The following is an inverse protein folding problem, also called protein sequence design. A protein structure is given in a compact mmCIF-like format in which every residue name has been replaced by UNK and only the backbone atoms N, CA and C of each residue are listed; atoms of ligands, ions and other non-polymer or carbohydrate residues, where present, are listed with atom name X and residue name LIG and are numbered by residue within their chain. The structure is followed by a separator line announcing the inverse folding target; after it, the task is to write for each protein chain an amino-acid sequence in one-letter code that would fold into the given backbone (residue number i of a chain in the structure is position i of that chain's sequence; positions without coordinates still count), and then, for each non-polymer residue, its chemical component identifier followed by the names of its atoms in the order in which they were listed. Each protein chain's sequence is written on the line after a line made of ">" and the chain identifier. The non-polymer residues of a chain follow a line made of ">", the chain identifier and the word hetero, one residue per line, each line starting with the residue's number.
data_IF_454632611403
#
_entry.id   IF_454632611403
#
_cell.length_a   1.000
_cell.length_b   1.000
_cell.length_c   1.000
_cell.angle_alpha   90.00
_cell.angle_beta   90.00
_cell.angle_gamma   90.00
#
_symmetry.space_group_name_H-M   'P 1'
#
loop_
_entity.id
_entity.type
_entity.pdbx_description
1 polymer ?
#
# COMPACT_ATOMS: atom_id res chain seq x y z
N UNK A 1 -5.53 15.94 -5.11
CA UNK A 1 -6.29 16.61 -3.87
C UNK A 1 -7.34 17.12 -4.46
N UNK A 2 -8.57 16.62 -4.17
CA UNK A 2 -9.74 17.09 -4.48
C UNK A 2 -10.00 18.30 -3.94
N UNK A 3 -10.16 19.17 -4.55
CA UNK A 3 -10.82 20.45 -4.17
C UNK A 3 -12.22 20.77 -3.28
N UNK A 4 -12.25 20.55 -2.05
CA UNK A 4 -13.29 19.88 -1.44
C UNK A 4 -14.88 20.84 -1.75
N UNK A 5 -14.51 22.17 -1.48
CA UNK A 5 -14.95 23.49 -1.51
C UNK A 5 -15.63 23.82 -2.94
N UNK A 6 -14.66 23.04 -3.92
CA UNK A 6 -15.47 23.32 -5.84
C UNK A 6 -16.57 21.79 -5.28
N UNK A 7 -16.35 21.00 -5.02
CA UNK A 7 -17.17 19.16 -4.92
C UNK A 7 -18.71 19.18 -4.40
N UNK A 8 -18.35 20.17 -2.34
CA UNK A 8 -19.14 19.71 -1.96
C UNK A 8 -20.49 20.31 -2.94
N UNK A 9 -20.74 21.55 -3.42
CA UNK A 9 -21.95 22.03 -4.33
C UNK A 9 -21.45 21.86 -6.04
N UNK A 10 -21.28 20.69 -6.20
CA UNK A 10 -21.60 20.32 -7.62
C UNK A 10 -22.55 19.18 -7.83
N UNK A 11 -22.96 19.26 -9.07
CA UNK A 11 -23.88 17.95 -9.25
C UNK A 11 -23.33 16.94 -9.39
N UNK A 12 -24.23 15.64 -8.77
CA UNK A 12 -23.53 14.58 -9.11
C UNK A 12 -23.15 14.37 -10.77
N UNK A 13 -21.99 13.88 -10.65
CA UNK A 13 -21.88 13.29 -11.83
C UNK A 13 -20.71 15.08 -12.50
N UNK A 14 -20.87 15.90 -11.85
CA UNK A 14 -20.14 17.08 -12.56
C UNK A 14 -18.69 17.46 -12.08
N UNK A 15 -18.50 16.95 -10.76
CA UNK A 15 -16.78 17.52 -9.96
C UNK A 15 -16.05 16.82 -11.24
N UNK A 16 -15.13 17.74 -11.46
CA UNK A 16 -13.28 17.03 -11.91
C UNK A 16 -13.09 16.55 -11.05
N UNK A 17 -12.73 15.40 -10.84
CA UNK A 17 -11.46 14.67 -10.38
C UNK A 17 -10.47 14.67 -10.82
N UNK A 18 -9.24 14.64 -10.22
CA UNK A 18 -8.04 14.69 -10.83
C UNK A 18 -7.69 13.26 -10.52
N UNK A 19 -7.79 12.18 -10.85
CA UNK A 19 -7.14 10.76 -10.36
C UNK A 19 -5.70 10.83 -10.66
N UNK A 20 -4.54 10.48 -9.67
CA UNK A 20 -3.08 10.27 -10.08
C UNK A 20 -2.57 8.95 -10.18
N UNK A 21 -2.79 9.14 -11.40
CA UNK A 21 -1.88 8.17 -11.63
C UNK A 21 -0.49 7.70 -11.43
N UNK A 22 0.62 8.56 -11.25
CA UNK A 22 1.65 8.32 -10.43
C UNK A 22 1.99 9.73 -10.26
N UNK A 23 2.38 10.09 -8.60
CA UNK A 23 2.83 11.31 -8.17
C UNK A 23 4.20 11.28 -7.62
N UNK A 24 4.37 12.48 -6.78
CA UNK A 24 6.17 12.59 -6.75
C UNK A 24 6.36 12.02 -5.41
N UNK A 25 5.73 11.70 -4.58
CA UNK A 25 5.57 11.04 -3.39
C UNK A 25 5.76 9.30 -3.74
N UNK A 26 4.81 8.86 -4.66
CA UNK A 26 5.18 7.35 -5.00
C UNK A 26 6.69 7.50 -5.33
N UNK A 27 6.86 8.31 -6.38
CA UNK A 27 8.23 8.05 -6.91
C UNK A 27 9.47 8.33 -5.94
N UNK A 28 9.11 9.36 -4.88
CA UNK A 28 9.86 9.45 -4.17
C UNK A 28 10.44 7.66 -2.82
N UNK A 29 9.51 7.40 -2.78
CA UNK A 29 9.10 6.03 -1.75
C UNK A 29 9.40 4.88 -2.71
N UNK A 30 9.46 4.74 -4.24
CA UNK A 30 10.10 3.63 -5.53
C UNK A 30 11.78 4.02 -4.66
N UNK A 31 12.27 5.02 -5.47
CA UNK A 31 13.43 5.77 -4.79
C UNK A 31 14.31 5.08 -4.02
N UNK A 32 13.31 5.50 -2.83
CA UNK A 32 13.78 5.02 -1.05
C UNK A 32 14.32 3.86 -1.60
N UNK A 33 13.34 2.79 -1.71
CA UNK A 33 13.14 1.14 -1.76
C UNK A 33 14.47 1.14 -2.23
N UNK A 34 14.59 1.25 -3.72
CA UNK A 34 15.82 1.18 -4.65
C UNK A 34 16.89 1.29 -3.77
N UNK A 35 17.07 2.30 -2.82
CA UNK A 35 18.36 2.64 -3.04
C UNK A 35 18.84 2.03 -1.22
N UNK A 36 17.70 1.70 -1.01
CA UNK A 36 17.39 0.94 0.50
C UNK A 36 17.98 -0.60 0.18
N UNK A 37 17.88 -1.03 -0.90
CA UNK A 37 18.20 -2.72 -1.03
C UNK A 37 19.31 -2.66 -1.75
N UNK A 38 19.77 -1.46 -2.83
CA UNK A 38 21.19 -1.16 -3.40
C UNK A 38 22.47 -1.00 -2.04
N UNK A 39 21.87 -0.06 -1.73
CA UNK A 39 22.99 0.29 -0.48
C UNK A 39 23.04 0.46 0.39
N UNK A 40 21.57 0.54 1.04
CA UNK A 40 21.41 0.64 2.58
C UNK A 40 20.20 2.16 2.44
N UNK A 41 20.28 2.28 4.34
CA UNK A 41 19.41 3.63 4.56
C UNK A 41 20.28 4.62 4.23
N UNK A 42 21.27 4.66 4.37
CA UNK A 42 22.12 6.33 4.99
C UNK A 42 23.50 6.27 3.39
N UNK A 43 23.54 5.67 2.55
CA UNK A 43 24.12 5.67 1.78
C UNK A 43 23.99 6.26 0.21
N UNK A 44 25.01 7.02 -0.35
CA UNK A 44 24.74 7.60 -1.44
C UNK A 44 25.54 7.38 -2.42
N UNK A 45 26.37 6.04 -2.71
CA UNK A 45 27.86 6.17 -2.96
C UNK A 45 27.69 6.34 -4.37
N UNK A 46 26.72 6.73 -5.57
CA UNK A 46 26.37 7.08 -6.69
C UNK A 46 26.22 8.20 -7.07
N UNK A 47 25.94 9.27 -5.79
CA UNK A 47 26.01 10.64 -6.41
C UNK A 47 24.40 10.93 -6.27
N UNK A 48 23.76 10.70 -6.18
CA UNK A 48 22.19 10.88 -6.97
C UNK A 48 21.83 11.89 -6.48
N UNK A 49 22.46 12.22 -4.90
CA UNK A 49 21.95 13.72 -4.05
C UNK A 49 20.71 13.31 -3.05
N UNK A 50 20.66 11.96 -3.10
CA UNK A 50 19.38 11.70 -2.01
C UNK A 50 19.96 10.01 -1.12
N UNK A 51 19.55 9.88 0.15
CA UNK A 51 19.87 8.99 0.50
C UNK A 51 18.25 8.01 0.63
N UNK A 52 18.62 6.91 0.76
CA UNK A 52 17.19 6.37 0.87
C UNK A 52 16.11 7.22 2.49
N UNK A 53 16.64 7.34 3.26
CA UNK A 53 16.35 7.54 4.89
C UNK A 53 15.71 9.04 4.12
N UNK A 54 16.60 10.13 3.43
CA UNK A 54 15.87 11.51 3.17
C UNK A 54 15.11 11.32 2.48
N UNK A 55 14.98 10.68 1.45
CA UNK A 55 13.84 10.44 0.50
C UNK A 55 12.37 10.29 0.97
N UNK A 56 12.27 9.59 2.23
CA UNK A 56 11.22 8.70 3.10
C UNK A 56 11.04 10.56 4.32
N UNK A 57 11.97 10.92 4.56
CA UNK A 57 11.83 12.26 5.43
C UNK A 57 11.07 13.52 4.73
N UNK A 58 11.51 13.76 3.16
CA UNK A 58 11.00 14.41 2.79
C UNK A 58 9.30 14.47 2.26
N UNK A 59 8.74 13.06 2.59
CA UNK A 59 7.49 12.98 2.35
C UNK A 59 7.24 13.14 4.16
N UNK A 60 7.65 12.48 4.97
CA UNK A 60 7.37 12.80 6.41
C UNK A 60 7.03 14.69 6.78
N UNK A 61 7.73 15.24 6.18
CA UNK A 61 8.12 16.72 6.40
C UNK A 61 7.40 17.38 5.90
N UNK A 62 6.69 16.96 4.81
CA UNK A 62 5.71 17.47 4.15
C UNK A 62 4.65 17.27 4.37
N UNK A 63 4.33 16.00 5.47
CA UNK A 63 3.00 15.68 6.03
C UNK A 63 2.92 16.25 7.46
N UNK A 64 3.93 16.97 7.98
CA UNK A 64 4.03 17.89 9.23
C UNK A 64 4.35 16.58 10.40
N UNK A 65 4.82 15.66 10.06
CA UNK A 65 5.51 14.91 10.99
C UNK A 65 6.87 14.95 11.44
N UNK A 66 7.42 14.81 12.66
CA UNK A 66 8.98 14.35 12.40
C UNK A 66 9.25 13.99 11.78
N UNK A 67 11.14 14.65 11.11
CA UNK A 67 11.98 13.82 10.61
C UNK A 67 12.51 12.54 10.51
N UNK A 68 12.05 12.52 11.41
CA UNK A 68 12.99 11.13 12.78
C UNK A 68 12.54 9.73 11.93
N UNK A 69 12.99 9.11 10.65
CA UNK A 69 12.67 8.41 9.94
C UNK A 69 13.48 7.01 11.00
N UNK A 70 12.91 6.10 11.17
CA UNK A 70 13.66 4.94 12.59
C UNK A 70 14.79 4.89 12.00
N UNK A 71 15.82 4.65 13.34
CA UNK A 71 17.56 4.38 12.61
C UNK A 71 17.48 3.19 12.84
N UNK A 72 18.08 2.64 11.70
CA UNK A 72 18.49 1.00 11.92
C UNK A 72 19.49 0.42 10.45
N UNK A 73 19.31 -0.64 10.56
CA UNK A 73 19.85 -0.77 9.33
C UNK A 73 18.95 -1.31 7.88
N UNK A 74 18.96 -1.84 6.88
CA UNK A 74 18.36 -2.14 5.61
C UNK A 74 17.28 -2.73 5.86
N UNK A 75 17.25 -3.49 6.79
CA UNK A 75 15.55 -4.89 6.96
C UNK A 75 14.84 -3.52 7.70
N UNK A 76 15.03 -2.60 9.04
CA UNK A 76 14.12 -1.68 9.95
C UNK A 76 14.14 -0.87 8.94
N UNK A 77 14.94 -0.57 7.94
CA UNK A 77 14.84 1.16 6.59
C UNK A 77 13.45 0.59 5.96
N UNK A 78 13.72 -0.62 5.75
CA UNK A 78 12.50 -1.61 4.50
C UNK A 78 11.23 -1.29 5.45
N UNK A 79 11.13 -2.59 5.82
CA UNK A 79 9.53 -2.17 6.74
C UNK A 79 9.21 -0.56 7.41
N UNK A 80 10.26 0.13 7.45
CA UNK A 80 9.85 2.02 7.55
C UNK A 80 9.28 2.14 6.36
N UNK A 81 10.00 1.80 5.04
CA UNK A 81 9.39 2.23 3.90
C UNK A 81 8.09 1.55 3.42
N UNK A 82 8.10 0.29 3.50
CA UNK A 82 6.75 -0.42 3.56
C UNK A 82 5.34 0.35 3.99
N UNK A 83 5.46 0.56 5.28
CA UNK A 83 4.98 1.56 6.49
C UNK A 83 4.70 3.17 5.96
N UNK A 84 5.52 3.48 5.30
CA UNK A 84 5.07 4.89 4.69
C UNK A 84 4.59 4.83 3.53
N UNK A 85 4.58 3.94 2.70
CA UNK A 85 4.09 3.30 1.15
C UNK A 85 2.74 3.48 1.40
N UNK A 86 2.06 2.23 3.47
CA UNK A 86 0.97 1.95 3.12
C UNK A 86 0.43 3.11 3.59
N UNK A 87 0.72 4.25 4.22
CA UNK A 87 0.05 5.32 4.56
C UNK A 87 -0.06 6.78 3.35
N UNK A 88 0.77 6.47 2.41
CA UNK A 88 1.62 7.91 2.30
C UNK A 88 0.42 7.70 0.73
N UNK A 89 0.34 6.30 0.40
CA UNK A 89 -0.40 6.25 -0.94
C UNK A 89 -2.13 5.32 -0.21
N UNK A 90 -2.57 5.49 0.42
CA UNK A 90 -3.90 4.83 1.17
C UNK A 90 -4.52 5.81 0.02
N UNK A 91 -5.56 4.56 -0.64
CA UNK A 91 -6.77 4.82 -1.73
C UNK A 91 -6.37 4.84 -2.82
N UNK A 92 -5.11 4.76 -3.35
CA UNK A 92 -4.24 5.03 -4.31
C UNK A 92 -4.08 3.57 -5.10
N UNK A 93 -4.69 2.53 -5.07
CA UNK A 93 -4.66 0.86 -5.38
C UNK A 93 -2.91 0.16 -5.56
N UNK A 94 -2.19 1.29 -4.51
CA UNK A 94 -0.65 0.44 -4.43
C UNK A 94 -0.91 -0.80 -4.12
N UNK A 95 -1.54 -0.51 -2.54
CA UNK A 95 -1.26 -1.64 -1.33
C UNK A 95 -1.27 -3.31 -1.99
N UNK A 96 -2.44 -3.50 -2.69
CA UNK A 96 -2.60 -4.61 -3.55
C UNK A 96 -1.51 -5.01 -4.37
N UNK A 97 -0.87 -4.54 -4.86
CA UNK A 97 0.47 -5.03 -5.61
C UNK A 97 1.79 -4.80 -5.05
N UNK A 98 2.21 -3.82 -3.97
CA UNK A 98 3.25 -3.86 -2.83
C UNK A 98 3.06 -5.41 -2.10
N UNK A 99 1.68 -5.68 -1.80
CA UNK A 99 1.69 -6.65 -0.87
C UNK A 99 2.26 -7.63 -1.80
N UNK A 100 1.35 -8.24 -2.48
CA UNK A 100 2.25 -9.11 -3.89
C UNK A 100 3.79 -9.20 -4.31
N UNK A 101 4.23 -8.17 -4.77
CA UNK A 101 5.47 -8.05 -5.13
C UNK A 101 6.64 -8.12 -3.99
N UNK A 102 6.62 -7.69 -2.33
CA UNK A 102 6.99 -8.02 -1.56
C UNK A 102 7.01 -9.39 -0.52
N UNK A 103 6.33 -10.22 -1.29
CA UNK A 103 5.67 -11.66 -0.81
C UNK A 103 4.84 -11.75 0.56
N UNK A 104 4.46 -10.63 0.97
CA UNK A 104 3.94 -10.63 2.29
C UNK A 104 2.18 -10.49 2.27
N UNK A 105 1.72 -10.75 1.06
CA UNK A 105 0.52 -10.95 1.07
C UNK A 105 -0.59 -12.10 2.13
N UNK A 106 0.67 -13.24 1.82
CA UNK A 106 -0.05 -14.42 2.74
C UNK A 106 -0.09 -14.27 4.35
N UNK A 107 0.78 -13.31 4.92
CA UNK A 107 1.25 -12.84 5.87
C UNK A 107 -0.53 -11.57 6.77
N UNK A 108 -0.42 -11.17 5.73
CA UNK A 108 -0.88 -9.96 5.80
C UNK A 108 -2.70 -9.79 5.52
N UNK A 109 -2.66 -11.13 4.31
CA UNK A 109 -4.09 -11.13 3.91
C UNK A 109 -4.92 -12.20 4.63
N UNK A 110 -4.15 -12.87 5.39
CA UNK A 110 -4.96 -13.69 6.09
C UNK A 110 -5.20 -13.54 7.34
N UNK A 111 -4.98 -12.48 7.73
CA UNK A 111 -5.62 -11.75 9.32
C UNK A 111 -6.92 -11.24 8.52
N UNK A 112 -7.92 -11.41 9.75
CA UNK A 112 -9.01 -11.46 10.00
C UNK A 112 -9.63 -9.39 9.56
N UNK A 113 -10.51 -9.38 8.91
CA UNK A 113 -11.14 -7.84 9.09
C UNK A 113 -11.50 -7.71 10.42
N UNK A 114 -10.88 -6.79 11.11
CA UNK A 114 -11.57 -6.56 12.39
C UNK A 114 -12.85 -5.12 12.12
N UNK A 115 -13.73 -5.11 12.67
CA UNK A 115 -14.90 -3.89 12.83
C UNK A 115 -14.71 -3.80 14.24
N UNK A 116 -15.57 -2.19 14.52
CA UNK A 116 -16.07 -2.09 15.89
C UNK A 116 -17.26 -2.24 16.28
N UNK A 117 -17.82 -2.68 17.01
CA UNK A 117 -19.15 -2.76 17.46
C UNK A 117 -18.99 -1.62 18.28
N UNK A 118 -20.30 -0.15 18.11
CA UNK A 118 -19.90 0.63 18.81
C UNK A 118 -21.58 0.68 20.27
N UNK A 119 -21.29 0.94 21.55
CA UNK A 119 -22.51 0.65 22.03
C UNK A 119 -22.83 2.34 22.88
N UNK A 120 -23.13 2.95 23.11
CA UNK A 120 -23.82 4.05 23.64
C UNK A 120 -24.21 3.58 25.09
N UNK A 121 -23.45 3.85 26.09
CA UNK A 121 -24.14 3.90 27.22
C UNK A 121 -24.90 5.04 28.09
N UNK A 122 -26.31 4.50 28.72
CA UNK A 122 -26.65 5.82 29.62
C UNK A 122 -26.01 6.78 30.00
N UNK A 123 -25.10 6.98 30.43
CA UNK A 123 -24.75 8.19 31.10
C UNK A 123 -23.96 8.96 29.47
N UNK A 124 -24.31 8.53 28.20
CA UNK A 124 -23.81 9.38 27.04
C UNK A 124 -22.23 8.89 26.32
N UNK A 125 -21.53 7.88 27.22
CA UNK A 125 -20.42 7.66 26.75
C UNK A 125 -20.59 6.37 25.57
N UNK A 126 -19.34 5.96 25.17
CA UNK A 126 -19.34 4.87 24.24
C UNK A 126 -18.56 3.78 24.29
N UNK A 127 -18.79 2.42 24.29
CA UNK A 127 -17.96 1.73 24.68
C UNK A 127 -17.33 0.99 23.25
N UNK A 128 -16.30 0.68 23.00
CA UNK A 128 -15.99 0.38 21.38
C UNK A 128 -15.25 -1.18 21.48
N UNK A 129 -16.10 -2.00 20.96
CA UNK A 129 -15.62 -3.51 20.98
C UNK A 129 -15.20 -3.87 20.02
N UNK A 130 -13.89 -4.37 19.65
CA UNK A 130 -13.60 -4.91 18.41
C UNK A 130 -14.15 -6.57 18.23
N UNK A 131 -14.53 -6.47 16.92
CA UNK A 131 -15.11 -7.64 16.49
C UNK A 131 -14.78 -8.62 15.15
N UNK A 132 -13.98 -9.42 14.88
CA UNK A 132 -13.82 -10.01 13.45
C UNK A 132 -15.32 -10.14 12.54
N UNK A 133 -15.45 -9.23 11.85
CA UNK A 133 -16.31 -8.71 10.53
C UNK A 133 -16.53 -9.81 9.20
N UNK A 134 -14.83 -10.39 8.83
CA UNK A 134 -14.71 -10.85 7.65
C UNK A 134 -13.77 -11.63 7.86
N UNK A 135 -13.24 -13.48 7.54
CA UNK A 135 -12.05 -13.97 7.44
C UNK A 135 -11.83 -14.01 5.75
N UNK A 136 -10.66 -13.68 6.09
CA UNK A 136 -10.21 -13.95 4.32
C UNK A 136 -9.21 -14.70 4.34
N UNK A 137 -8.75 -15.02 3.23
CA UNK A 137 -7.99 -16.46 2.69
C UNK A 137 -7.06 -15.66 1.36
N UNK A 138 -5.56 -15.68 1.51
CA UNK A 138 -4.64 -15.98 0.68
C UNK A 138 -3.81 -16.90 0.73
N UNK A 139 -3.94 -17.75 -0.37
CA UNK A 139 -2.87 -18.85 -0.45
C UNK A 139 -1.77 -18.53 -1.57
N UNK A 140 -0.88 -19.34 -1.96
CA UNK A 140 -0.11 -18.75 -2.70
C UNK A 140 0.36 -19.07 -3.99
N UNK A 141 -0.96 -19.64 -4.39
CA UNK A 141 -1.08 -19.86 -5.98
C UNK A 141 -1.76 -18.42 -6.28
N UNK A 142 -2.29 -17.49 -5.47
CA UNK A 142 -3.21 -16.07 -5.56
C UNK A 142 -1.88 -15.45 -5.58
N UNK A 143 -0.61 -15.13 -6.06
CA UNK A 143 0.51 -14.52 -5.94
C UNK A 143 0.29 -14.12 -7.76
N UNK A 144 -0.32 -15.37 -8.66
CA UNK A 144 -0.07 -15.02 -9.72
C UNK A 144 -1.71 -15.22 -9.99
N UNK A 145 -2.33 -14.01 -11.39
CA UNK A 145 -3.75 -14.67 -11.97
C UNK A 145 -4.04 -15.91 -12.18
N UNK A 146 -4.93 -16.51 -12.53
CA UNK A 146 -5.13 -17.62 -13.47
C UNK A 146 -5.70 -16.55 -15.07
N UNK A 147 -5.08 -17.50 -16.27
CA UNK A 147 -5.28 -17.64 -17.35
C UNK A 147 -7.13 -17.60 -17.26
N UNK A 148 -7.84 -16.60 -17.90
CA UNK A 148 -9.18 -16.56 -18.22
C UNK A 148 -9.05 -18.02 -18.94
N UNK A 149 -10.63 -18.54 -18.75
CA UNK A 149 -10.32 -19.69 -19.46
C UNK A 149 -10.61 -19.41 -20.94
N UNK A 150 -10.90 -18.54 -21.45
CA UNK A 150 -11.39 -18.11 -22.82
C UNK A 150 -9.97 -17.96 -23.82
N UNK A 151 -8.97 -17.79 -22.56
CA UNK A 151 -7.65 -17.69 -23.36
C UNK A 151 -6.81 -18.97 -23.68
N UNK A 152 -7.25 -19.90 -22.55
CA UNK A 152 -6.65 -21.16 -22.45
C UNK A 152 -7.40 -22.24 -23.36
N UNK A 153 -8.29 -22.00 -23.91
CA UNK A 153 -9.37 -22.59 -25.24
C UNK A 153 -8.90 -22.15 -26.31
N UNK A 154 -8.39 -20.79 -26.79
CA UNK A 154 -8.05 -20.27 -27.88
C UNK A 154 -6.43 -20.64 -28.09
N UNK A 155 -5.72 -20.90 -27.41
CA UNK A 155 -4.15 -21.20 -27.34
C UNK A 155 -3.86 -22.41 -26.48
N UNK A 156 -4.12 -23.63 -26.82
CA UNK A 156 -3.76 -24.70 -27.00
C UNK A 156 -1.91 -25.24 -26.19
N UNK A 157 -1.42 -23.72 -26.10
CA UNK A 157 0.24 -24.34 -26.16
C UNK A 157 0.33 -23.58 -24.74
N UNK A 158 -0.93 -22.92 -24.25
CA UNK A 158 -0.77 -21.85 -22.93
C UNK A 158 -0.88 -22.72 -21.86
N UNK A 159 -0.10 -22.90 -20.88
CA UNK A 159 -0.20 -23.98 -19.64
C UNK A 159 -0.55 -22.88 -18.78
N UNK A 160 -1.84 -23.23 -17.88
CA UNK A 160 -1.96 -22.43 -16.32
C UNK A 160 -1.31 -22.20 -15.36
N UNK A 161 -1.53 -21.31 -14.58
CA UNK A 161 -0.28 -20.75 -13.46
C UNK A 161 -0.40 -22.11 -12.79
N UNK A 162 0.76 -22.52 -11.97
CA UNK A 162 0.64 -23.36 -10.80
C UNK A 162 -0.55 -23.06 -9.41
N UNK A 163 -0.99 -24.05 -9.40
CA UNK A 163 -2.28 -24.22 -8.44
C UNK A 163 -3.63 -24.01 -8.90
N UNK A 164 -3.77 -23.40 -10.10
CA UNK A 164 -4.79 -23.13 -10.70
C UNK A 164 -5.37 -24.27 -11.84
N UNK A 165 -4.46 -25.36 -11.93
CA UNK A 165 -4.97 -26.40 -12.58
C UNK A 165 -6.12 -27.32 -12.02
N UNK A 166 -7.44 -26.90 -12.45
CA UNK A 166 -8.62 -28.14 -11.78
C UNK A 166 -8.49 -29.13 -12.75
#
# INVERSE_FOLDING_TARGET
>A
FCNISASWNAPIGKAFHCFPLLRYGDLLLMYAEAMNEAYGPDTDSKGYGLTARQAVALIRERAGLSETVPAGNREKMRIAIQHERRIELAFEEHRHLDLRRWKLAEQVLNQPVLGLKIDKKEDGTFTYTPQVVESREFTPKMYLYPFPQSEMSRNTNLKQNTGWNS
#
